data_IF_952690400986
#
_entry.id   IF_952690400986
#
_cell.length_a   1.000
_cell.length_b   1.000
_cell.length_c   1.000
_cell.angle_alpha   90.00
_cell.angle_beta   90.00
_cell.angle_gamma   90.00
#
_symmetry.space_group_name_H-M   'P 1'
#
loop_
_entity.id
_entity.type
_entity.pdbx_description
1 polymer ?
#
# COMPACT_ATOMS: atom_id res chain seq x y z
N UNK A 1 0.03 -17.54 -16.80
CA UNK A 1 -1.38 -16.37 -16.21
C UNK A 1 -1.03 -17.28 -14.46
N UNK A 2 -0.48 -17.42 -13.88
CA UNK A 2 -0.39 -17.59 -12.32
C UNK A 2 -0.65 -16.45 -11.86
N UNK A 3 -0.42 -15.29 -12.15
CA UNK A 3 -0.44 -13.93 -11.34
C UNK A 3 -1.80 -13.29 -10.99
N UNK A 4 -3.00 -13.94 -12.03
CA UNK A 4 -4.27 -13.67 -11.81
C UNK A 4 -5.00 -14.23 -10.97
N UNK A 5 -4.08 -15.23 -9.83
CA UNK A 5 -4.74 -15.79 -8.74
C UNK A 5 -3.95 -15.18 -7.15
N UNK A 6 -2.98 -14.28 -7.71
CA UNK A 6 -2.11 -13.80 -6.64
C UNK A 6 -3.44 -12.79 -5.82
N UNK A 7 -3.50 -13.13 -4.28
CA UNK A 7 -4.15 -12.12 -3.70
C UNK A 7 -4.09 -10.63 -3.27
N UNK A 8 -5.09 -9.77 -2.98
CA UNK A 8 -4.51 -8.19 -3.13
C UNK A 8 -4.19 -7.47 -2.00
N UNK A 9 -4.89 -8.03 -0.79
CA UNK A 9 -4.05 -7.88 0.18
C UNK A 9 -3.95 -9.08 1.60
N UNK A 10 -3.62 -8.84 2.84
CA UNK A 10 -3.06 -9.77 3.92
C UNK A 10 -3.31 -8.96 5.02
N UNK A 11 -3.68 -9.52 6.36
CA UNK A 11 -3.69 -9.25 7.30
C UNK A 11 -3.03 -10.29 8.26
N UNK A 12 -2.48 -9.06 8.95
CA UNK A 12 -1.40 -10.05 10.10
C UNK A 12 -1.42 -9.61 11.46
N UNK A 13 -1.94 -10.76 12.56
CA UNK A 13 -2.91 -10.77 13.34
C UNK A 13 -3.71 -9.63 13.98
N UNK A 14 -4.50 -9.34 12.47
CA UNK A 14 -5.54 -8.63 12.97
C UNK A 14 -5.46 -7.12 13.35
N UNK A 15 -3.95 -6.39 12.93
CA UNK A 15 -3.79 -5.62 13.40
C UNK A 15 -3.11 -4.73 12.40
N UNK A 16 -2.15 -5.39 11.40
CA UNK A 16 -1.32 -5.03 9.97
C UNK A 16 -1.91 -5.44 8.87
N UNK A 17 -2.47 -4.33 8.04
CA UNK A 17 -2.91 -4.38 6.88
C UNK A 17 -2.08 -4.03 5.63
N UNK A 18 -1.35 -5.05 5.25
CA UNK A 18 -0.69 -5.47 3.98
C UNK A 18 -1.06 -5.32 2.71
N UNK A 19 -0.88 -4.81 1.87
CA UNK A 19 -0.93 -4.49 0.33
C UNK A 19 -0.03 -4.35 -0.39
N UNK A 20 0.08 -3.99 -1.98
CA UNK A 20 1.79 -3.59 -2.47
C UNK A 20 1.75 -2.04 -2.92
N UNK A 21 0.40 -1.81 -3.29
CA UNK A 21 -0.07 0.22 -3.55
C UNK A 21 -0.26 0.46 -2.30
N UNK A 22 -1.19 1.12 -1.63
CA UNK A 22 -2.05 1.97 -0.58
C UNK A 22 -3.45 1.63 -0.46
N UNK A 23 -3.91 2.18 0.11
CA UNK A 23 -5.65 2.85 0.47
C UNK A 23 -6.17 3.04 -0.94
N UNK A 24 -7.55 2.60 -1.03
CA UNK A 24 -8.46 3.00 -2.18
C UNK A 24 -9.35 4.17 -1.36
N UNK A 25 -9.66 4.85 -1.87
CA UNK A 25 -11.07 5.99 -1.79
C UNK A 25 -12.22 4.45 -1.92
N UNK A 26 -12.56 3.97 -3.08
CA UNK A 26 -13.50 2.79 -2.68
C UNK A 26 -13.37 1.70 -1.83
N UNK A 27 -12.48 2.03 -0.66
CA UNK A 27 -12.22 0.93 0.31
C UNK A 27 -12.63 1.72 1.93
N UNK A 28 -13.85 0.78 2.02
CA UNK A 28 -14.88 0.97 2.82
C UNK A 28 -14.97 -0.13 3.90
N UNK A 29 -14.82 -0.86 3.76
CA UNK A 29 -15.32 -2.40 4.04
C UNK A 29 -13.98 -2.89 3.49
N UNK A 30 -13.25 -4.55 4.70
CA UNK A 30 -12.30 -5.46 4.20
C UNK A 30 -13.25 -6.22 3.40
N UNK A 31 -14.55 -6.28 3.34
CA UNK A 31 -15.03 -7.44 2.84
C UNK A 31 -15.12 -6.99 1.16
N UNK A 32 -15.17 -6.08 0.58
CA UNK A 32 -14.97 -5.51 -0.72
C UNK A 32 -13.77 -6.23 -1.58
N UNK A 33 -12.50 -6.02 -0.38
CA UNK A 33 -11.41 -7.24 -1.18
C UNK A 33 -11.53 -8.99 -0.92
N UNK A 34 -12.29 -9.06 -0.31
CA UNK A 34 -12.92 -10.10 -0.54
C UNK A 34 -13.39 -10.71 -1.34
N UNK A 35 -14.09 -10.12 -1.45
CA UNK A 35 -15.68 -9.78 -2.81
C UNK A 35 -14.68 -10.48 -4.75
N UNK A 36 -13.69 -9.83 -4.49
CA UNK A 36 -12.58 -9.59 -5.58
C UNK A 36 -12.49 -11.14 -6.13
N UNK A 37 -13.35 -11.29 -7.45
CA UNK A 37 -13.12 -13.07 -8.19
C UNK A 37 -11.91 -13.18 -8.75
N UNK A 38 -11.54 -14.36 -8.52
CA UNK A 38 -10.00 -14.68 -9.05
C UNK A 38 -10.40 -15.60 -10.51
N UNK A 39 -9.95 -16.43 -11.21
CA UNK A 39 -9.19 -15.02 -11.94
C UNK A 39 -9.34 -13.76 -12.32
N UNK A 40 -8.29 -12.67 -11.98
CA UNK A 40 -9.33 -11.43 -12.55
C UNK A 40 -7.70 -10.60 -13.03
N UNK A 41 -7.41 -9.82 -14.11
CA UNK A 41 -6.97 -9.14 -14.61
C UNK A 41 -6.75 -7.81 -13.88
N UNK A 42 -5.73 -6.47 -13.72
CA UNK A 42 -5.91 -5.72 -12.69
C UNK A 42 -6.44 -4.84 -13.46
N UNK A 43 -7.59 -3.89 -13.25
CA UNK A 43 -8.37 -2.98 -14.26
C UNK A 43 -7.22 -1.09 -14.21
N UNK A 44 -7.56 -0.49 -14.58
CA UNK A 44 -7.14 0.89 -14.93
C UNK A 44 -7.37 1.50 -13.81
N UNK A 45 -8.68 1.34 -13.46
CA UNK A 45 -9.53 2.07 -12.03
C UNK A 45 -9.55 1.54 -10.95
N UNK A 46 -10.00 1.61 -9.73
CA UNK A 46 -10.70 1.24 -8.65
C UNK A 46 -10.02 0.47 -7.65
N UNK A 47 -10.43 -0.04 -6.68
CA UNK A 47 -10.31 -0.77 -6.03
C UNK A 47 -8.78 -1.63 -5.85
N UNK A 48 -9.20 -2.64 -6.86
CA UNK A 48 -7.98 -3.65 -6.91
C UNK A 48 -6.37 -2.76 -7.81
N UNK A 49 -7.11 -1.55 -8.77
CA UNK A 49 -6.05 -0.86 -8.79
C UNK A 49 -5.63 0.00 -7.84
N UNK A 50 -6.09 0.71 -7.45
CA UNK A 50 -5.55 1.51 -6.06
C UNK A 50 -5.04 0.73 -5.06
N UNK A 51 -4.93 -0.70 -4.60
CA UNK A 51 -4.45 -1.42 -3.68
C UNK A 51 -2.59 -1.66 -3.94
N UNK A 52 -2.73 -1.45 -5.62
CA UNK A 52 -1.73 -2.20 -6.26
C UNK A 52 -0.77 -0.42 -6.39
N UNK A 53 -1.34 0.57 -6.49
CA UNK A 53 -0.53 1.76 -7.37
C UNK A 53 -0.74 2.94 -6.60
N UNK A 54 -1.69 2.87 -5.09
CA UNK A 54 -1.44 4.27 -4.80
C UNK A 54 -0.80 4.41 -4.08
N UNK A 55 -0.02 5.80 -3.80
CA UNK A 55 1.41 6.41 -2.71
C UNK A 55 0.55 6.96 -1.75
N UNK A 56 1.37 6.85 -0.91
CA UNK A 56 1.59 7.88 0.80
C UNK A 56 2.17 9.39 0.10
N UNK A 57 1.46 10.06 0.29
CA UNK A 57 1.85 11.49 0.30
C UNK A 57 1.60 12.48 0.88
N UNK A 58 2.72 13.41 1.91
CA UNK A 58 2.88 14.42 2.77
C UNK A 58 2.46 15.50 2.50
N UNK A 59 2.35 15.74 1.58
CA UNK A 59 1.97 17.29 1.53
C UNK A 59 0.37 17.23 0.92
N UNK A 60 -0.39 15.81 0.78
CA UNK A 60 -1.41 16.26 0.49
C UNK A 60 -2.41 15.96 1.95
N UNK A 61 -3.45 16.72 1.67
CA UNK A 61 -4.92 16.43 2.52
C UNK A 61 -5.79 15.82 2.06
N UNK A 62 -6.24 14.52 2.60
CA UNK A 62 -7.35 13.16 1.58
C UNK A 62 -6.70 12.79 0.57
N UNK A 63 -7.39 13.12 -0.57
CA UNK A 63 -6.48 12.41 -1.67
C UNK A 63 -6.24 13.28 -2.89
N UNK A 64 -5.23 13.00 -3.12
CA UNK A 64 -4.62 13.73 -4.44
C UNK A 64 -4.44 12.84 -5.94
N UNK A 65 -3.73 13.76 -6.83
CA UNK A 65 -3.55 13.54 -8.21
C UNK A 65 -2.14 12.13 -7.90
N UNK A 66 -2.29 11.45 -8.71
CA UNK A 66 -0.90 10.50 -8.81
C UNK A 66 0.00 10.83 -9.55
N UNK A 67 1.33 11.14 -9.72
CA UNK A 67 2.08 11.74 -11.00
C UNK A 67 2.51 10.12 -11.49
N UNK A 68 2.32 9.19 -11.29
CA UNK A 68 2.34 7.80 -12.04
C UNK A 68 0.91 7.93 -13.05
N UNK A 69 0.20 8.61 -13.16
CA UNK A 69 -0.64 8.67 -14.05
C UNK A 69 -1.97 7.72 -13.54
N UNK A 70 -1.66 6.90 -12.79
CA UNK A 70 -2.64 5.59 -12.19
C UNK A 70 -2.60 6.03 -10.70
N UNK A 71 -4.14 5.29 -10.23
CA UNK A 71 -4.66 5.86 -8.91
C UNK A 71 -4.54 7.25 -8.51
N UNK A 72 -3.96 7.26 -7.24
CA UNK A 72 -4.33 8.36 -6.07
C UNK A 72 -3.18 8.19 -5.49
N UNK A 73 -2.83 9.58 -4.62
CA UNK A 73 -2.28 9.73 -3.53
C UNK A 73 -2.95 9.75 -2.28
N UNK A 74 -2.22 9.41 -1.32
CA UNK A 74 -3.09 9.65 -0.12
C UNK A 74 -2.58 10.45 0.82
N UNK A 75 -2.95 11.06 1.90
CA UNK A 75 -2.54 11.90 3.09
C UNK A 75 -2.73 10.97 4.48
N UNK A 76 -2.09 11.76 5.00
CA UNK A 76 -1.64 11.44 7.01
C UNK A 76 -3.01 11.03 7.47
N UNK A 77 -3.96 11.89 7.00
CA UNK A 77 -5.88 11.58 7.35
C UNK A 77 -6.32 10.60 7.25
N UNK A 78 -5.68 10.43 5.49
CA UNK A 78 -6.77 8.90 5.27
C UNK A 78 -5.98 7.84 6.10
N UNK A 79 -4.69 7.65 6.14
CA UNK A 79 -4.13 6.33 7.13
C UNK A 79 -4.55 6.44 8.47
N UNK A 80 -4.80 7.66 9.26
CA UNK A 80 -5.16 7.64 9.94
C UNK A 80 -6.61 7.31 10.44
N UNK A 81 -7.64 7.72 9.53
CA UNK A 81 -9.16 7.41 9.47
C UNK A 81 -8.98 6.28 8.92
N UNK A 82 -8.74 5.63 7.86
CA UNK A 82 -8.78 3.91 7.70
C UNK A 82 -8.17 3.14 8.89
N UNK A 83 -6.91 3.55 10.03
CA UNK A 83 -6.85 2.79 10.94
C UNK A 83 -7.49 3.15 11.96
N UNK A 84 -8.48 3.97 12.18
CA UNK A 84 -9.11 3.88 13.02
C UNK A 84 -11.14 3.50 13.27
N UNK A 85 -10.78 3.47 11.79
CA UNK A 85 -12.25 2.63 11.03
C UNK A 85 -12.32 0.98 11.02
N UNK A 86 -10.84 0.56 11.46
CA UNK A 86 -10.83 -0.41 10.86
C UNK A 86 -10.10 -1.25 12.36
N UNK A 87 -9.68 -0.25 13.17
CA UNK A 87 -9.21 -0.90 15.00
C UNK A 87 -7.56 -1.48 14.76
N UNK A 88 -6.73 -1.12 13.38
CA UNK A 88 -5.60 -1.36 13.02
C UNK A 88 -4.54 -0.52 13.32
N UNK A 89 -3.39 -0.88 13.70
CA UNK A 89 -2.28 -0.59 14.14
C UNK A 89 -1.71 0.13 13.36
N UNK A 90 -0.68 -0.44 11.73
CA UNK A 90 -0.23 -0.35 10.81
C UNK A 90 -0.65 -0.68 9.29
N UNK A 91 -0.41 0.08 8.64
CA UNK A 91 -0.22 -0.11 7.15
C UNK A 91 0.94 -0.52 6.53
N UNK A 92 1.58 -1.91 6.39
CA UNK A 92 2.80 -2.31 5.65
C UNK A 92 2.45 -2.44 4.20
N UNK A 93 3.40 -1.77 3.33
CA UNK A 93 3.11 -1.27 2.12
C UNK A 93 4.29 -1.31 1.14
N UNK A 94 4.80 -1.55 0.01
CA UNK A 94 6.00 -1.82 -0.77
C UNK A 94 5.96 -0.26 -2.28
N UNK A 95 6.05 -0.71 -3.30
CA UNK A 95 5.93 0.09 -4.77
C UNK A 95 6.90 1.02 -4.64
N UNK A 96 7.48 2.01 -3.21
CA UNK A 96 8.17 3.19 -3.76
C UNK A 96 10.12 2.55 -3.40
N UNK A 97 10.43 2.81 -4.19
CA UNK A 97 12.12 2.78 -3.65
C UNK A 97 12.11 4.29 -2.64
N UNK A 98 12.80 3.17 -1.47
CA UNK A 98 13.09 4.16 -0.23
C UNK A 98 14.87 3.55 0.33
N UNK A 99 15.60 4.89 1.25
CA UNK A 99 17.10 5.02 0.92
C UNK A 99 17.42 3.64 2.10
N UNK A 100 16.87 3.70 3.26
CA UNK A 100 17.42 2.61 3.75
C UNK A 100 16.42 1.06 4.08
N UNK A 101 15.70 0.74 2.75
CA UNK A 101 14.72 -0.20 2.52
C UNK A 101 14.03 -0.17 3.13
N UNK A 102 13.28 0.94 4.09
CA UNK A 102 12.29 1.06 4.57
C UNK A 102 11.96 2.56 4.85
N UNK A 103 10.88 3.25 4.98
CA UNK A 103 10.33 4.69 5.24
C UNK A 103 9.11 4.20 6.04
N UNK A 104 9.06 5.36 7.30
CA UNK A 104 7.83 5.83 7.80
C UNK A 104 7.03 6.70 7.54
N UNK A 105 6.23 6.83 7.22
CA UNK A 105 4.95 7.83 7.06
C UNK A 105 3.57 8.02 7.87
N UNK A 106 3.15 9.10 8.26
CA UNK A 106 1.70 9.08 9.36
C UNK A 106 2.37 8.55 10.67
N UNK A 107 3.73 9.70 11.33
CA UNK A 107 3.51 8.96 12.94
C UNK A 107 3.97 7.30 12.80
N UNK A 108 4.20 6.67 12.10
CA UNK A 108 4.74 5.22 12.02
C UNK A 108 3.44 4.71 11.98
N UNK A 109 2.45 5.36 11.33
CA UNK A 109 1.09 4.27 11.41
C UNK A 109 1.05 3.27 9.93
N UNK A 110 1.87 3.83 8.91
CA UNK A 110 2.51 3.56 8.00
C UNK A 110 3.63 3.52 7.66
N UNK A 111 4.02 1.51 7.07
CA UNK A 111 5.62 1.56 7.13
C UNK A 111 5.62 1.71 5.55
N UNK A 112 6.75 1.73 4.49
CA UNK A 112 6.99 1.37 3.12
C UNK A 112 8.21 0.47 3.27
N UNK A 113 8.28 -0.60 2.32
CA UNK A 113 9.34 -1.63 2.71
C UNK A 113 9.65 -2.17 0.92
N UNK A 114 11.02 -1.25 0.86
CA UNK A 114 11.35 -2.29 -0.56
C UNK A 114 12.89 -2.99 -0.39
N UNK A 115 12.71 -4.18 -1.02
CA UNK A 115 13.66 -5.21 -0.46
C UNK A 115 14.92 -5.41 -1.77
N UNK A 116 14.78 -4.50 -3.02
CA UNK A 116 15.71 -5.05 -3.96
C UNK A 116 16.66 -3.37 -3.74
N UNK A 117 18.29 -3.73 -3.25
CA UNK A 117 19.17 -3.33 -2.87
C UNK A 117 19.78 -2.77 -4.18
N UNK A 118 20.06 -1.76 -4.41
CA UNK A 118 20.83 -0.93 -5.49
C UNK A 118 19.78 -0.91 -7.05
N UNK A 119 18.32 -0.37 -6.71
CA UNK A 119 17.80 -0.59 -7.58
C UNK A 119 18.16 -0.65 -8.84
N UNK A 120 17.98 -1.05 -9.70
CA UNK A 120 17.92 -1.42 -11.22
C UNK A 120 19.79 -1.02 -11.70
N UNK A 121 20.66 -0.63 -10.33
CA UNK A 121 21.64 -0.10 -10.86
C UNK A 121 21.97 1.51 -10.74
N UNK A 122 20.88 2.18 -10.12
CA UNK A 122 20.22 3.69 -10.90
C UNK A 122 20.03 4.35 -9.35
N UNK A 123 20.01 3.32 -8.52
CA UNK A 123 19.50 3.67 -6.84
C UNK A 123 20.84 3.48 -5.56
N UNK A 124 21.19 3.98 -4.53
CA UNK A 124 22.11 3.56 -4.12
C UNK A 124 20.97 3.18 -2.44
N UNK A 125 19.67 2.70 -2.96
CA UNK A 125 18.99 2.37 -1.72
C UNK A 125 19.40 0.89 -1.11
N UNK A 126 19.21 0.87 -0.32
CA UNK A 126 19.28 -0.49 0.95
C UNK A 126 17.90 -1.51 0.96
N UNK A 127 18.01 -2.76 1.46
CA UNK A 127 17.01 -3.45 1.26
C UNK A 127 16.72 -3.86 2.34
N UNK A 128 15.51 -4.21 2.69
CA UNK A 128 14.47 -4.03 4.16
C UNK A 128 13.69 -5.37 4.18
N UNK A 129 13.54 -5.71 5.16
CA UNK A 129 12.43 -6.92 5.72
C UNK A 129 11.74 -6.15 6.73
N UNK A 130 10.81 -6.34 7.87
CA UNK A 130 10.10 -6.33 8.40
C UNK A 130 10.02 -7.80 9.31
N UNK A 131 10.20 -8.11 10.16
CA UNK A 131 9.59 -9.26 11.25
C UNK A 131 9.02 -8.68 12.19
N UNK A 132 7.64 -9.58 12.75
CA UNK A 132 7.21 -9.03 13.46
C UNK A 132 6.88 -10.61 14.20
N UNK A 133 7.01 -10.31 15.63
CA UNK A 133 6.82 -10.89 16.70
C UNK A 133 5.58 -11.72 17.68
#
# INVERSE_FOLDING_TARGET
DGWRWWPGAAMVDGKIFCCHGGLSPDLNHMEQIRRIMRPTDVPDTGLLCDLLWSDPDKDVKGWGENDRGVSFTFGVDVVSKFLGMHDLDLICRAHQVVEDGYEFFAKRSLVTLFSAPNYCGEFDNAGGMMSVD
#
